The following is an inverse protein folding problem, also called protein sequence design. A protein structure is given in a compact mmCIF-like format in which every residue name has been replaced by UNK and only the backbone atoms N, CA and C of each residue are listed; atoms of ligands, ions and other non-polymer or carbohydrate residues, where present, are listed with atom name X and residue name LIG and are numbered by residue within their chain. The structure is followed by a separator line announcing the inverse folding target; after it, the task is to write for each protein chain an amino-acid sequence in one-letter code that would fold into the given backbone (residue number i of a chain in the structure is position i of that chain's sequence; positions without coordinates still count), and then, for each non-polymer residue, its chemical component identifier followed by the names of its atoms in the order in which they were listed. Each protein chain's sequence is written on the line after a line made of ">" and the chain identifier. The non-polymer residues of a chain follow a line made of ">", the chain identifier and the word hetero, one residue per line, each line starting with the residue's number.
data_IF_011058462277
#
_entry.id   IF_011058462277
#
_cell.length_a   1.000
_cell.length_b   1.000
_cell.length_c   1.000
_cell.angle_alpha   90.00
_cell.angle_beta   90.00
_cell.angle_gamma   90.00
#
_symmetry.space_group_name_H-M   'P 1'
#
loop_
_entity.id
_entity.type
_entity.pdbx_description
1 polymer ?
#
# COMPACT_ATOMS: atom_id res chain seq x y z
N UNK A 1 30.80 15.45 3.11
CA UNK A 1 29.02 16.27 3.36
C UNK A 1 28.08 15.01 3.87
N UNK A 2 27.66 15.04 5.36
CA UNK A 2 26.54 14.45 5.89
C UNK A 2 25.38 14.86 5.22
N UNK A 3 24.96 13.56 4.54
CA UNK A 3 23.63 13.33 4.15
C UNK A 3 22.06 13.47 5.55
N UNK A 4 21.37 14.39 5.11
CA UNK A 4 21.18 14.87 6.80
C UNK A 4 20.11 13.41 7.07
N UNK A 5 19.64 13.17 8.48
CA UNK A 5 19.31 12.21 8.98
C UNK A 5 17.91 12.15 8.43
N UNK A 6 17.79 10.42 7.78
CA UNK A 6 16.10 10.43 7.41
C UNK A 6 15.17 9.61 7.83
N UNK A 7 14.10 10.13 8.48
CA UNK A 7 12.93 9.91 9.11
C UNK A 7 11.97 9.05 8.30
N UNK A 8 12.01 7.70 8.93
CA UNK A 8 11.04 6.60 8.86
C UNK A 8 9.67 6.03 8.95
N UNK A 9 8.84 5.98 8.82
CA UNK A 9 8.36 5.20 9.32
C UNK A 9 7.88 3.82 8.67
N UNK A 10 7.14 3.04 9.36
CA UNK A 10 7.01 1.57 9.46
C UNK A 10 5.47 1.03 9.05
N UNK A 11 4.84 0.62 8.12
CA UNK A 11 3.59 0.37 8.18
C UNK A 11 3.09 -1.48 7.92
N UNK A 12 3.35 -1.97 8.65
CA UNK A 12 2.86 -3.21 8.67
C UNK A 12 2.42 -4.53 9.45
N UNK A 13 1.10 -5.12 9.20
CA UNK A 13 0.36 -5.88 10.56
C UNK A 13 1.59 -6.89 11.28
N UNK A 14 2.58 -7.18 10.72
CA UNK A 14 3.71 -8.38 11.08
C UNK A 14 4.62 -7.53 11.86
N UNK A 15 4.40 -7.99 13.18
CA UNK A 15 5.42 -7.58 14.15
C UNK A 15 6.58 -7.94 13.62
N UNK A 16 6.74 -8.84 13.65
CA UNK A 16 7.59 -9.49 13.28
C UNK A 16 8.96 -9.04 12.18
N UNK A 17 8.43 -8.65 11.37
CA UNK A 17 8.76 -7.90 10.07
C UNK A 17 8.89 -6.59 10.36
N UNK A 18 7.88 -5.80 10.97
CA UNK A 18 8.67 -4.47 11.81
C UNK A 18 9.67 -4.31 12.83
N UNK A 19 9.98 -5.36 13.41
CA UNK A 19 11.20 -5.36 13.98
C UNK A 19 12.34 -5.75 13.45
N UNK A 20 12.43 -6.49 12.50
CA UNK A 20 13.62 -6.84 11.90
C UNK A 20 14.22 -5.62 10.48
N UNK A 21 13.07 -5.03 10.49
CA UNK A 21 12.65 -3.72 9.11
C UNK A 21 13.75 -2.57 10.22
N UNK A 22 13.27 -2.60 11.50
CA UNK A 22 13.69 -1.36 12.12
C UNK A 22 15.16 -1.91 12.32
N UNK A 23 15.20 -3.30 12.88
CA UNK A 23 16.79 -3.52 13.28
C UNK A 23 17.79 -3.17 12.23
N UNK A 24 17.34 -3.72 10.93
CA UNK A 24 18.14 -3.35 9.77
C UNK A 24 18.17 -1.76 9.53
N UNK A 25 17.11 -1.31 9.53
CA UNK A 25 17.01 0.31 9.52
C UNK A 25 18.28 1.23 10.66
N UNK A 26 18.32 0.90 11.65
CA UNK A 26 19.07 1.28 13.13
C UNK A 26 20.57 0.42 12.66
N UNK A 27 20.90 0.00 12.15
CA UNK A 27 22.54 -0.43 11.47
C UNK A 27 23.14 0.56 11.04
N UNK A 28 22.26 1.75 9.83
CA UNK A 28 22.74 2.62 9.27
C UNK A 28 22.50 4.23 10.15
N UNK A 29 23.37 4.90 10.45
CA UNK A 29 23.53 6.05 11.30
C UNK A 29 22.67 7.09 10.30
N UNK A 30 21.72 7.01 9.22
CA UNK A 30 22.09 8.05 8.16
C UNK A 30 20.02 7.82 8.47
N UNK A 31 19.79 6.77 8.68
CA UNK A 31 18.24 6.50 8.93
C UNK A 31 17.78 6.41 10.44
N UNK A 32 16.58 6.57 10.39
CA UNK A 32 15.69 6.77 12.28
C UNK A 32 14.33 6.46 11.73
N UNK A 33 13.89 5.16 12.62
CA UNK A 33 12.67 5.32 12.09
C UNK A 33 11.81 5.74 13.80
N UNK A 34 11.13 6.77 13.11
CA UNK A 34 10.49 7.73 13.90
C UNK A 34 8.74 7.49 14.25
N UNK A 35 8.30 5.95 13.52
CA UNK A 35 7.28 5.42 13.88
C UNK A 35 6.62 4.11 13.56
N UNK A 36 5.79 3.69 14.41
CA UNK A 36 5.53 2.23 13.85
C UNK A 36 3.83 1.92 13.68
N UNK A 37 3.48 1.43 12.71
CA UNK A 37 2.42 1.10 12.95
C UNK A 37 1.70 0.03 12.33
N UNK A 38 0.71 -1.03 13.00
CA UNK A 38 -0.05 -2.71 12.30
C UNK A 38 -1.38 -1.99 11.66
N UNK A 39 -1.66 -0.60 11.31
CA UNK A 39 -2.74 -0.66 10.51
C UNK A 39 -2.77 0.64 9.65
N UNK A 40 -3.15 0.39 8.69
CA UNK A 40 -2.87 1.54 7.37
C UNK A 40 -3.87 3.19 7.64
N UNK A 41 -4.40 3.15 8.56
CA UNK A 41 -5.18 4.36 9.34
C UNK A 41 -4.52 5.00 10.32
N UNK A 42 -4.05 4.25 10.80
CA UNK A 42 -2.88 4.77 12.06
C UNK A 42 -1.74 5.36 11.29
N UNK A 43 -0.96 4.10 10.63
CA UNK A 43 -0.25 4.76 10.37
C UNK A 43 -0.30 6.10 8.90
N UNK A 44 -1.84 6.37 8.56
CA UNK A 44 -1.35 7.86 7.74
C UNK A 44 -1.41 8.58 8.86
N UNK A 45 -2.35 8.49 10.16
CA UNK A 45 -2.30 9.61 11.28
C UNK A 45 -0.73 9.88 12.09
N UNK A 46 -0.46 8.60 11.87
CA UNK A 46 1.26 8.62 12.44
C UNK A 46 2.23 10.00 11.32
N UNK A 47 2.45 9.22 9.92
CA UNK A 47 3.01 9.60 8.91
C UNK A 47 2.53 11.65 9.21
N UNK A 48 1.06 11.89 9.17
CA UNK A 48 0.91 13.22 9.45
C UNK A 48 1.75 14.38 10.56
N UNK A 49 1.67 13.12 11.67
CA UNK A 49 2.25 13.90 12.74
C UNK A 49 3.46 13.97 12.87
N UNK A 50 3.72 12.34 12.37
CA UNK A 50 5.48 12.22 12.61
C UNK A 50 6.19 13.05 11.22
N UNK A 51 5.68 13.44 10.05
CA UNK A 51 6.40 14.50 8.90
C UNK A 51 7.41 13.62 8.28
N UNK A 52 7.74 12.22 8.04
CA UNK A 52 8.85 11.13 8.19
C UNK A 52 9.13 12.07 6.43
N UNK A 53 10.09 11.57 6.27
CA UNK A 53 10.53 11.26 4.56
C UNK A 53 10.42 10.52 3.45
N UNK A 54 10.75 9.15 5.08
CA UNK A 54 10.11 7.99 3.86
C UNK A 54 9.02 6.68 4.52
N UNK A 55 7.92 6.11 4.02
CA UNK A 55 6.98 5.36 4.52
C UNK A 55 7.21 4.28 3.99
N UNK A 56 7.71 3.36 4.73
CA UNK A 56 7.76 1.63 4.52
C UNK A 56 6.53 1.22 4.67
N UNK A 57 5.83 0.36 3.74
CA UNK A 57 4.41 0.27 4.10
C UNK A 57 4.04 -1.23 3.19
N UNK A 58 3.69 -2.39 4.21
CA UNK A 58 3.27 -3.48 3.54
C UNK A 58 1.76 -2.84 2.67
N UNK A 59 1.68 -3.88 1.40
CA UNK A 59 0.07 -4.06 0.66
C UNK A 59 -1.07 -4.74 1.56
N UNK A 60 -0.69 -5.52 2.39
CA UNK A 60 -1.92 -6.02 3.20
C UNK A 60 -1.83 -5.45 4.27
N UNK A 61 -2.96 -4.31 4.58
CA UNK A 61 -3.00 -3.68 6.06
C UNK A 61 -4.52 -3.58 6.46
N UNK A 62 -4.64 -3.88 7.53
CA UNK A 62 -6.25 -3.60 7.58
C UNK A 62 -6.51 -2.31 7.61
N UNK A 63 -7.76 -2.06 7.80
CA UNK A 63 -8.81 -0.97 7.67
C UNK A 63 -8.35 0.07 6.42
N UNK A 64 -7.27 0.17 6.09
CA UNK A 64 -6.76 0.61 4.65
C UNK A 64 -5.78 0.09 4.08
N UNK A 65 -5.94 -0.26 2.82
CA UNK A 65 -4.37 -1.06 2.38
C UNK A 65 -3.49 -0.27 1.81
N UNK A 66 -2.61 -1.09 1.72
CA UNK A 66 -1.02 -0.27 1.54
C UNK A 66 -1.42 0.74 0.18
N UNK A 67 -2.20 0.53 -0.88
CA UNK A 67 -1.89 1.42 -2.17
C UNK A 67 -3.12 2.36 -1.48
N UNK A 68 -4.24 2.54 -1.49
CA UNK A 68 -4.89 3.30 -0.45
C UNK A 68 -3.95 4.11 0.81
N UNK A 69 -3.14 3.60 1.38
CA UNK A 69 -2.40 4.21 2.34
C UNK A 69 -1.39 4.96 1.49
N UNK A 70 -0.71 4.65 0.83
CA UNK A 70 0.03 5.43 -0.41
C UNK A 70 -0.50 6.51 -0.97
N UNK A 71 -1.48 6.37 -1.73
CA UNK A 71 -2.73 7.29 -2.09
C UNK A 71 -2.97 8.53 -1.44
N UNK A 72 -3.17 8.32 -0.14
CA UNK A 72 -3.55 9.29 1.13
C UNK A 72 -2.27 9.82 1.61
N UNK A 73 -1.38 9.37 1.93
CA UNK A 73 0.79 9.53 2.02
C UNK A 73 0.78 10.68 0.99
N UNK A 74 0.46 10.71 -0.37
CA UNK A 74 0.36 11.38 -1.35
C UNK A 74 -0.12 12.74 -1.61
N UNK A 75 -1.02 12.51 -0.91
CA UNK A 75 -2.26 13.78 -1.03
C UNK A 75 -1.70 14.57 0.03
N UNK A 76 -1.73 13.89 1.27
CA UNK A 76 -1.08 15.06 2.31
C UNK A 76 0.17 15.11 2.81
N UNK A 77 0.93 14.42 2.49
CA UNK A 77 2.73 14.70 2.66
C UNK A 77 3.54 14.30 1.10
N UNK A 78 3.35 15.53 -0.02
CA UNK A 78 3.43 15.84 -1.28
C UNK A 78 4.64 15.42 -1.53
N UNK A 79 5.62 15.25 -0.45
CA UNK A 79 6.68 14.81 -0.51
C UNK A 79 7.76 14.00 -0.11
N UNK A 80 6.43 13.10 0.36
CA UNK A 80 6.89 11.64 1.22
C UNK A 80 7.36 10.61 -0.14
N UNK A 81 8.68 10.18 0.10
CA UNK A 81 8.93 8.84 -0.10
C UNK A 81 8.23 7.82 -0.23
N UNK A 82 7.79 6.58 -0.97
CA UNK A 82 6.85 5.80 -0.26
C UNK A 82 7.82 4.24 -0.91
N UNK A 83 8.37 3.34 -0.33
CA UNK A 83 8.56 1.90 -0.39
C UNK A 83 7.71 1.41 -0.12
N UNK A 84 7.20 0.33 -1.18
CA UNK A 84 6.06 -0.88 -0.83
C UNK A 84 6.94 -1.84 -0.67
N UNK A 85 7.07 -2.42 0.90
CA UNK A 85 7.45 -3.68 1.09
C UNK A 85 6.25 -5.20 1.30
N UNK A 86 6.24 -6.00 0.51
CA UNK A 86 4.87 -7.07 0.65
C UNK A 86 5.66 -8.04 -0.04
N UNK A 87 4.78 -9.15 0.52
CA UNK A 87 4.81 -10.35 -0.16
C UNK A 87 4.21 -10.69 -1.36
N UNK A 88 3.65 -9.86 -2.15
CA UNK A 88 3.15 -10.25 -2.94
C UNK A 88 3.70 -9.52 -4.69
N UNK A 89 3.98 -10.75 -5.36
CA UNK A 89 4.43 -10.21 -6.84
C UNK A 89 3.55 -10.38 -7.85
N UNK A 90 2.55 -10.33 -7.50
CA UNK A 90 1.47 -9.90 -9.00
C UNK A 90 2.12 -8.88 -8.91
N UNK A 91 1.94 -8.92 -10.85
CA UNK A 91 1.70 -8.04 -11.83
C UNK A 91 0.77 -6.84 -11.44
N UNK A 92 -0.68 -7.07 -11.22
CA UNK A 92 -1.41 -6.12 -10.80
C UNK A 92 -1.50 -5.32 -10.23
N UNK A 93 -0.58 -6.06 -8.80
CA UNK A 93 -0.34 -5.15 -7.68
C UNK A 93 0.87 -3.92 -8.66
N UNK A 94 1.66 -4.44 -8.57
CA UNK A 94 2.77 -3.73 -9.11
C UNK A 94 2.10 -2.65 -10.16
N UNK A 95 1.52 -3.03 -10.79
CA UNK A 95 0.96 -1.71 -11.49
C UNK A 95 0.48 -0.69 -11.04
N UNK A 96 -0.33 -1.05 -10.29
CA UNK A 96 -1.23 -0.35 -9.17
C UNK A 96 -0.47 0.56 -8.25
N UNK A 97 0.58 0.03 -7.73
CA UNK A 97 1.54 0.30 -6.90
C UNK A 97 2.34 1.80 -7.54
N UNK A 98 2.79 1.45 -8.70
CA UNK A 98 3.25 2.56 -9.72
C UNK A 98 2.59 3.57 -10.18
N UNK A 99 0.99 3.41 -10.58
CA UNK A 99 0.08 4.06 -10.54
C UNK A 99 -0.39 5.17 -9.22
N UNK A 100 -0.55 4.69 -8.59
CA UNK A 100 -0.25 5.27 -7.43
C UNK A 100 0.72 6.38 -6.29
N UNK A 101 1.69 6.32 -7.26
CA UNK A 101 3.02 7.17 -7.97
C UNK A 101 4.34 6.51 -6.80
N UNK A 102 3.88 5.27 -6.06
CA UNK A 102 4.84 4.33 -5.30
C UNK A 102 6.38 4.55 -6.44
N UNK A 103 7.57 4.82 -5.82
CA UNK A 103 7.94 5.11 -6.40
C UNK A 103 9.50 3.59 -6.09
N UNK A 104 9.45 3.61 -4.76
CA UNK A 104 10.09 2.20 -4.57
C UNK A 104 9.46 0.41 -3.98
N UNK A 105 9.25 -0.49 -4.87
CA UNK A 105 8.74 -1.96 -4.46
C UNK A 105 10.09 -2.65 -4.45
N UNK A 106 9.44 -3.80 -3.37
CA UNK A 106 10.66 -4.86 -2.75
C UNK A 106 9.92 -5.71 -2.46
N UNK A 107 9.59 -6.96 -2.34
CA UNK A 107 9.65 -7.79 -2.04
C UNK A 107 10.13 -8.24 -0.45
N UNK A 108 9.35 -8.99 0.27
CA UNK A 108 9.66 -9.33 1.80
C UNK A 108 10.64 -10.75 1.67
N UNK A 109 10.83 -11.36 0.59
CA UNK A 109 11.26 -12.51 0.09
C UNK A 109 12.68 -11.95 -0.59
N UNK A 110 12.83 -10.67 -0.90
CA UNK A 110 14.28 -10.36 -1.36
C UNK A 110 15.09 -10.16 -0.46
N UNK A 111 16.67 -10.07 -0.84
CA UNK A 111 17.56 -9.85 0.39
C UNK A 111 17.46 -9.08 1.56
N UNK A 112 17.90 -8.90 2.76
CA UNK A 112 18.23 -7.58 3.61
C UNK A 112 18.64 -6.55 2.97
N UNK A 113 19.72 -6.63 2.35
CA UNK A 113 20.30 -5.72 1.76
C UNK A 113 19.87 -5.12 0.64
N UNK A 114 18.70 -5.27 -0.16
CA UNK A 114 17.98 -4.78 -1.08
C UNK A 114 16.99 -3.56 -0.10
N UNK A 115 16.85 -3.86 0.83
CA UNK A 115 15.47 -2.94 1.62
C UNK A 115 16.69 -1.12 1.92
N UNK A 116 18.32 -1.46 2.10
CA UNK A 116 18.76 -0.61 2.34
C UNK A 116 18.73 0.25 0.99
N UNK A 117 19.60 -0.64 -0.23
CA UNK A 117 19.70 0.08 -1.51
C UNK A 117 18.63 0.89 -1.76
N UNK A 118 17.31 0.15 -1.47
CA UNK A 118 15.86 0.80 -1.63
C UNK A 118 16.45 2.23 -1.39
N UNK A 119 15.98 2.35 0.22
CA UNK A 119 16.18 3.66 0.84
C UNK A 119 17.34 4.75 0.61
N UNK A 120 18.58 4.40 -0.23
CA UNK A 120 19.14 5.22 -0.37
C UNK A 120 18.93 5.34 -1.93
N UNK A 121 18.41 4.86 -2.90
CA UNK A 121 17.90 5.08 -4.13
C UNK A 121 16.81 6.13 -3.74
N UNK A 122 15.69 5.77 -2.92
CA UNK A 122 14.79 6.88 -2.82
C UNK A 122 15.33 8.24 -1.94
N UNK A 123 16.08 7.98 -1.00
CA UNK A 123 16.85 9.47 -0.18
C UNK A 123 17.53 10.08 -1.53
N UNK A 124 17.93 9.85 -2.68
CA UNK A 124 18.17 10.57 -3.68
C UNK A 124 17.01 10.73 -4.81
N UNK A 125 15.79 10.08 -4.63
CA UNK A 125 14.95 10.82 -5.10
C UNK A 125 14.90 9.92 -6.65
N UNK A 126 15.44 8.65 -6.65
CA UNK A 126 15.50 7.60 -7.06
C UNK A 126 14.58 6.86 -7.46
N UNK A 127 14.18 6.28 -8.39
CA UNK A 127 13.37 4.77 -8.04
C UNK A 127 14.19 3.80 -8.16
N UNK A 128 13.46 2.92 -7.19
CA UNK A 128 14.10 1.50 -7.12
C UNK A 128 12.95 0.32 -6.85
N UNK A 129 13.49 -0.59 -8.03
CA UNK A 129 12.62 -1.99 -7.91
C UNK A 129 13.57 -3.13 -7.74
N UNK A 130 13.16 -4.01 -7.22
CA UNK A 130 14.07 -5.43 -6.88
C UNK A 130 14.33 -6.34 -8.67
N UNK A 131 14.87 -6.96 -8.54
CA UNK A 131 15.29 -7.61 -9.70
C UNK A 131 14.06 -8.61 -10.40
N UNK A 132 13.70 -9.13 -9.49
CA UNK A 132 12.41 -9.75 -9.78
C UNK A 132 10.70 -9.23 -10.15
N UNK A 133 10.37 -7.65 -9.62
CA UNK A 133 9.69 -6.41 -9.80
C UNK A 133 10.26 -6.20 -11.01
N UNK A 134 11.38 -5.77 -11.62
CA UNK A 134 11.69 -5.27 -12.59
C UNK A 134 11.66 -6.31 -13.85
N UNK A 135 11.86 -7.80 -13.48
CA UNK A 135 12.01 -8.83 -14.76
C UNK A 135 10.17 -8.74 -15.02
N UNK A 136 9.12 -8.70 -13.87
CA UNK A 136 7.97 -8.62 -14.30
C UNK A 136 7.75 -7.19 -14.87
N UNK A 137 7.87 -6.19 -14.41
CA UNK A 137 7.66 -5.14 -15.16
C UNK A 137 7.98 -5.32 -17.09
N UNK A 138 9.32 -5.81 -16.82
CA UNK A 138 10.07 -5.98 -18.47
C UNK A 138 8.99 -6.52 -19.13
N UNK A 139 9.00 -7.84 -18.73
CA UNK A 139 7.63 -8.63 -19.20
C UNK A 139 6.54 -8.38 -19.70
N UNK A 140 5.89 -7.10 -18.84
CA UNK A 140 4.76 -6.34 -19.40
C UNK A 140 4.78 -5.37 -20.82
N UNK A 141 6.13 -4.52 -20.46
CA UNK A 141 6.80 -3.70 -21.78
C UNK A 141 6.66 -4.64 -22.96
N UNK A 142 6.94 -5.80 -22.76
CA UNK A 142 7.80 -6.39 -23.84
C UNK A 142 6.51 -7.55 -24.25
N UNK A 143 5.62 -7.65 -23.26
CA UNK A 143 4.29 -8.77 -23.89
C UNK A 143 3.31 -7.78 -24.17
N UNK A 144 3.30 -6.80 -23.94
CA UNK A 144 1.97 -5.79 -23.85
C UNK A 144 0.88 -5.55 -25.23
N UNK A 145 -0.08 -6.34 -25.07
CA UNK A 145 -1.03 -5.76 -25.64
C UNK A 145 -1.82 -5.43 -24.33
N UNK A 146 -1.44 -4.01 -23.96
CA UNK A 146 -2.08 -2.76 -23.35
C UNK A 146 -3.65 -3.69 -22.92
N UNK A 147 -3.90 -4.13 -22.59
CA UNK A 147 -5.81 -4.47 -22.30
C UNK A 147 -6.09 -2.98 -21.11
N UNK A 148 -6.19 -2.32 -21.36
CA UNK A 148 -7.14 -1.33 -19.76
C UNK A 148 -7.81 -2.59 -19.41
N UNK A 149 -6.93 -2.60 -18.01
CA UNK A 149 -7.67 -2.87 -17.20
C UNK A 149 -9.11 -2.60 -17.32
N UNK A 150 -10.39 -3.62 -17.38
CA UNK A 150 -11.56 -3.30 -16.83
C UNK A 150 -11.89 -3.22 -15.88
N UNK A 151 -12.37 -2.27 -15.05
CA UNK A 151 -13.16 -1.84 -14.06
C UNK A 151 -12.05 -1.38 -12.56
N UNK A 152 -11.67 -0.59 -12.57
CA UNK A 152 -10.57 0.22 -11.53
C UNK A 152 -11.53 0.50 -11.24
N UNK A 153 -11.90 0.14 -10.09
CA UNK A 153 -12.65 0.47 -8.69
C UNK A 153 -11.93 2.12 -8.50
N UNK A 154 -13.00 2.96 -7.85
CA UNK A 154 -12.20 4.17 -7.25
C UNK A 154 -11.73 4.15 -5.97
N UNK A 155 -11.12 4.99 -5.31
CA UNK A 155 -10.39 4.76 -4.16
C UNK A 155 -11.47 4.40 -3.25
N UNK A 156 -12.75 4.90 -3.48
CA UNK A 156 -13.67 4.97 -2.42
C UNK A 156 -14.82 3.72 -2.31
N UNK A 157 -14.48 3.01 -3.97
CA UNK A 157 -15.08 1.89 -4.02
C UNK A 157 -14.24 0.70 -3.51
N UNK A 158 -12.92 1.01 -3.45
CA UNK A 158 -11.71 -0.08 -2.96
C UNK A 158 -12.27 0.08 -1.36
N UNK A 159 -12.01 0.98 -0.76
CA UNK A 159 -12.34 1.25 1.04
C UNK A 159 -13.05 0.88 0.75
N UNK A 160 -14.53 0.87 0.82
CA UNK A 160 -16.07 0.19 0.82
C UNK A 160 -15.66 -1.28 0.77
N UNK A 161 -14.94 -2.06 -0.37
CA UNK A 161 -15.07 -3.59 -0.51
C UNK A 161 -13.90 -3.76 0.34
N UNK A 162 -13.02 -3.25 0.78
CA UNK A 162 -12.00 -4.12 1.65
C UNK A 162 -13.15 -3.89 3.14
N UNK A 163 -12.97 -3.18 3.71
CA UNK A 163 -14.13 -2.97 4.52
C UNK A 163 -15.72 -3.90 4.97
N UNK A 164 -16.20 -4.30 4.04
CA UNK A 164 -17.22 -5.13 3.75
C UNK A 164 -16.28 -6.26 3.71
N UNK A 165 -15.13 -7.08 2.81
CA UNK A 165 -14.77 -8.10 3.60
C UNK A 165 -13.99 -8.14 4.36
N UNK A 166 -13.62 -7.65 5.20
CA UNK A 166 -13.49 -6.96 6.88
C UNK A 166 -14.48 -7.44 7.85
N UNK A 167 -15.72 -7.45 7.00
CA UNK A 167 -17.06 -7.65 7.84
C UNK A 167 -17.66 -6.71 9.30
N UNK A 168 -17.07 -5.47 8.46
CA UNK A 168 -17.52 -4.49 8.94
C UNK A 168 -19.14 -3.90 8.42
N UNK A 169 -20.30 -3.97 8.96
CA UNK A 169 -21.44 -3.05 8.72
C UNK A 169 -21.41 -2.29 8.08
N UNK A 170 -22.70 -1.60 6.90
CA UNK A 170 -22.33 -0.42 6.51
C UNK A 170 -22.33 1.05 8.03
N UNK A 171 -23.12 0.41 8.50
CA UNK A 171 -22.79 1.91 9.76
C UNK A 171 -21.49 2.35 10.46
N UNK A 172 -21.23 1.06 10.41
CA UNK A 172 -19.54 0.73 11.03
C UNK A 172 -18.69 1.92 9.86
N UNK A 173 -18.92 1.03 8.67
CA UNK A 173 -18.01 1.83 7.47
C UNK A 173 -18.75 3.31 6.91
N UNK A 174 -19.18 3.89 7.52
CA UNK A 174 -19.79 5.10 7.38
C UNK A 174 -18.69 5.83 8.59
N UNK A 175 -19.26 5.57 9.58
CA UNK A 175 -18.11 5.94 10.61
C UNK A 175 -16.79 6.10 10.52
N UNK A 176 -16.14 4.92 10.12
CA UNK A 176 -14.94 5.05 9.81
C UNK A 176 -14.60 6.05 8.76
N UNK A 177 -15.53 6.16 7.71
CA UNK A 177 -14.49 6.81 6.33
C UNK A 177 -15.80 8.20 6.61
N UNK A 178 -16.26 8.79 7.37
CA UNK A 178 -17.03 9.98 7.76
C UNK A 178 -18.24 10.72 6.61
N UNK A 179 -18.89 9.34 6.58
CA UNK A 179 -19.75 9.59 5.50
C UNK A 179 -21.18 9.04 6.04
N UNK A 180 -22.18 9.55 4.98
CA UNK A 180 -23.09 9.02 5.07
C UNK A 180 -23.44 7.04 4.92
N UNK A 181 -24.35 6.64 5.54
CA UNK A 181 -24.61 4.99 5.66
C UNK A 181 -25.12 4.88 3.69
N UNK A 182 -25.83 5.76 3.52
CA UNK A 182 -26.49 5.97 1.92
C UNK A 182 -25.01 6.34 0.99
N UNK A 183 -24.21 6.72 1.50
CA UNK A 183 -22.68 6.91 0.73
C UNK A 183 -22.09 5.78 0.54
N UNK A 184 -22.01 5.02 1.26
CA UNK A 184 -21.54 3.83 1.62
C UNK A 184 -22.23 2.77 0.96
N UNK A 185 -23.85 3.01 0.77
CA UNK A 185 -24.68 1.97 -0.34
C UNK A 185 -24.33 2.26 -1.77
N UNK A 186 -23.98 3.60 -1.53
CA UNK A 186 -24.28 4.43 -3.28
C UNK A 186 -22.63 3.18 -3.58
N UNK A 187 -21.52 3.42 -3.09
CA UNK A 187 -20.33 2.89 -3.32
C UNK A 187 -20.29 1.40 -3.32
N UNK A 188 -20.36 0.73 -2.80
CA UNK A 188 -20.90 -0.67 -2.55
C UNK A 188 -21.90 -1.12 -3.98
N UNK A 189 -22.68 -0.67 -3.98
CA UNK A 189 -23.31 -0.62 -5.15
C UNK A 189 -22.85 -0.90 -6.85
N UNK A 190 -21.91 0.31 -6.56
CA UNK A 190 -21.65 0.93 -7.84
C UNK A 190 -19.98 0.07 -8.32
N UNK A 191 -19.58 -0.06 -6.89
CA UNK A 191 -18.22 -1.49 -7.13
C UNK A 191 -18.81 -2.71 -7.48
N UNK A 192 -19.87 -3.23 -6.94
CA UNK A 192 -20.46 -4.64 -7.18
C UNK A 192 -21.18 -4.36 -8.98
N UNK A 193 -21.40 -3.59 -9.29
CA UNK A 193 -21.65 -2.92 -10.91
C UNK A 193 -20.81 -3.17 -11.32
N UNK A 194 -19.41 -2.49 -11.02
CA UNK A 194 -18.40 -2.22 -12.22
C UNK A 194 -18.04 -4.02 -12.04
N UNK A 195 -17.91 -4.19 -11.12
CA UNK A 195 -16.82 -5.83 -10.76
C UNK A 195 -17.99 -6.82 -11.14
N UNK A 196 -19.20 -7.13 -12.05
CA UNK A 196 -20.23 -7.56 -12.36
C UNK A 196 -20.59 -8.55 -11.38
N UNK A 197 -20.76 -8.33 -9.87
CA UNK A 197 -20.48 -9.06 -8.82
C UNK A 197 -22.41 -9.19 -8.53
N UNK A 198 -23.08 -10.38 -8.05
CA UNK A 198 -24.62 -9.86 -7.48
C UNK A 198 -24.77 -9.93 -5.94
N UNK A 199 -23.58 -10.59 -4.98
CA UNK A 199 -23.48 -11.05 -3.86
C UNK A 199 -22.47 -10.50 -3.11
N UNK A 200 -22.53 -10.37 -1.52
CA UNK A 200 -22.08 -9.95 -0.69
C UNK A 200 -20.56 -10.92 -0.83
N UNK A 201 -20.98 -12.22 -0.69
CA UNK A 201 -20.10 -13.36 -0.85
C UNK A 201 -19.33 -13.48 -2.09
N UNK A 202 -19.48 -13.20 -3.37
CA UNK A 202 -18.86 -13.25 -4.21
C UNK A 202 -18.07 -11.79 -3.95
N UNK A 203 -18.53 -10.18 -3.60
CA UNK A 203 -17.30 -9.40 -3.04
C UNK A 203 -16.54 -9.71 -2.24
N UNK A 204 -16.59 -10.33 -1.03
CA UNK A 204 -15.53 -10.84 -0.20
C UNK A 204 -14.34 -12.12 -1.40
N UNK A 205 -15.06 -12.86 -1.74
CA UNK A 205 -14.47 -13.83 -2.56
C UNK A 205 -13.29 -12.80 -4.01
N UNK A 206 -14.03 -11.74 -3.90
CA UNK A 206 -13.12 -10.91 -5.19
C UNK A 206 -12.10 -10.55 -3.85
N UNK A 207 -12.51 -9.61 -2.98
CA UNK A 207 -11.63 -8.79 -2.07
C UNK A 207 -10.31 -9.74 -1.62
N UNK A 208 -10.64 -10.85 -1.30
CA UNK A 208 -9.95 -12.12 -1.28
C UNK A 208 -8.69 -11.97 -2.34
N UNK A 209 -9.06 -12.56 -3.00
CA UNK A 209 -8.74 -13.27 -4.43
C UNK A 209 -7.84 -11.73 -5.40
N UNK A 210 -7.99 -10.84 -4.94
CA UNK A 210 -7.00 -9.40 -5.42
C UNK A 210 -6.53 -8.89 -3.79
N UNK A 211 -6.70 -9.51 -3.19
CA UNK A 211 -5.56 -8.98 -1.98
C UNK A 211 -5.76 -8.13 -1.02
N UNK A 212 -7.16 -7.67 -1.50
CA UNK A 212 -7.74 -6.27 -0.72
C UNK A 212 -7.91 -6.50 0.94
N UNK A 213 -7.82 -7.95 1.33
CA UNK A 213 -7.86 -8.38 2.05
C UNK A 213 -7.54 -9.81 2.22
N UNK A 214 -6.64 -10.12 3.53
CA UNK A 214 -6.16 -11.35 3.92
C UNK A 214 -7.18 -12.18 4.48
N UNK A 215 -7.26 -14.12 3.96
CA UNK A 215 -8.08 -14.77 4.15
C UNK A 215 -8.58 -15.16 5.21
#
# INVERSE_FOLDING_TARGET
>A
MTSPLQRIIIVDDHEAIRRGVRQLIETTPYYQVVGEAADGRIGLELAIEAQPDIAIIDYSLPSLNGLELAHALKRELPRIRILLYTMHDREEIIINALRSGVRGLLLKSDPGDDLIAALDALSLRRPYFSSTISETLLEQLLGSKLQPLASSLTHREREVVQQVAEGCLNKQIAARLNVSVKTVETHRASAMRKLKLKTTAALVRYAVRNLLVEA
#
